data_IF_185609585025
#
_entry.id   IF_185609585025
#
_cell.length_a   1.000
_cell.length_b   1.000
_cell.length_c   1.000
_cell.angle_alpha   90.00
_cell.angle_beta   90.00
_cell.angle_gamma   90.00
#
_symmetry.space_group_name_H-M   'P 1'
#
loop_
_entity.id
_entity.type
_entity.pdbx_description
1 polymer ?
#
# COMPACT_ATOMS: atom_id res chain seq x y z
N UNK A 1 -12.95 -3.35 4.95
CA UNK A 1 -14.66 -2.36 5.70
C UNK A 1 -14.69 -1.69 4.00
N UNK A 2 -15.90 -1.26 3.86
CA UNK A 2 -16.20 -0.72 2.83
C UNK A 2 -17.02 0.66 3.23
N UNK A 3 -16.64 1.84 2.62
CA UNK A 3 -17.29 3.18 2.83
C UNK A 3 -17.89 3.28 0.56
N UNK A 4 -19.28 3.55 1.07
CA UNK A 4 -20.34 4.38 -0.36
C UNK A 4 -20.63 5.22 0.59
N UNK A 5 -20.59 6.41 -0.14
CA UNK A 5 -21.12 7.24 0.23
C UNK A 5 -21.03 8.48 -1.52
N UNK A 6 -21.58 9.87 -1.65
CA UNK A 6 -21.40 10.90 -2.78
C UNK A 6 -19.98 11.59 -2.65
N UNK A 7 -19.79 11.64 -1.01
CA UNK A 7 -18.79 12.68 -0.17
C UNK A 7 -18.30 11.38 0.79
N UNK A 8 -17.30 11.72 1.14
CA UNK A 8 -16.19 10.68 2.09
C UNK A 8 -15.03 12.09 2.60
N UNK A 9 -14.86 12.43 3.81
CA UNK A 9 -14.22 13.01 4.66
C UNK A 9 -13.95 11.47 5.36
N UNK A 10 -12.43 11.34 5.44
CA UNK A 10 -12.27 9.74 6.25
C UNK A 10 -10.91 9.99 7.10
N UNK A 11 -10.79 10.03 8.30
CA UNK A 11 -9.26 9.65 8.68
C UNK A 11 -9.43 7.90 9.38
N UNK A 12 -8.26 7.39 9.53
CA UNK A 12 -8.47 5.65 9.15
C UNK A 12 -7.39 5.54 10.01
N UNK A 13 -6.98 4.85 11.30
CA UNK A 13 -5.88 3.87 11.67
C UNK A 13 -5.88 2.80 11.89
N UNK A 14 -5.09 1.41 11.61
CA UNK A 14 -5.34 -0.08 12.00
C UNK A 14 -4.20 -0.26 12.65
N UNK A 15 -4.03 -0.86 13.44
CA UNK A 15 -2.90 -1.68 14.17
C UNK A 15 -3.40 -2.95 14.23
N UNK A 16 -2.39 -3.65 14.19
CA UNK A 16 -2.47 -5.43 13.86
C UNK A 16 -1.74 -5.94 14.54
N UNK A 17 -1.45 -6.90 15.56
CA UNK A 17 -0.29 -7.77 15.78
C UNK A 17 -0.68 -8.81 16.13
N UNK A 18 0.37 -10.02 16.01
CA UNK A 18 0.26 -11.76 15.89
C UNK A 18 1.51 -11.87 16.21
N UNK A 19 1.18 -12.91 17.20
CA UNK A 19 2.65 -13.69 17.35
C UNK A 19 2.86 -14.62 16.23
N UNK A 20 1.52 -15.70 15.82
CA UNK A 20 1.38 -16.61 14.80
C UNK A 20 0.19 -16.41 13.55
N UNK A 21 0.25 -15.91 12.63
CA UNK A 21 -0.81 -15.94 11.93
C UNK A 21 -0.73 -14.96 10.96
N UNK A 22 -2.08 -14.82 10.41
CA UNK A 22 -2.06 -13.52 9.18
C UNK A 22 -2.78 -12.32 10.17
N UNK A 23 -2.19 -11.39 9.76
CA UNK A 23 -2.59 -10.01 10.24
C UNK A 23 -2.87 -9.24 9.15
N UNK A 24 -4.62 -9.38 8.94
CA UNK A 24 -5.20 -8.83 7.66
C UNK A 24 -5.93 -7.22 7.65
N UNK A 25 -5.59 -6.52 6.91
CA UNK A 25 -6.33 -5.10 6.92
C UNK A 25 -6.80 -4.85 5.21
N UNK A 26 -7.96 -5.20 5.12
CA UNK A 26 -8.16 -4.57 3.73
C UNK A 26 -10.04 -3.14 3.89
N UNK A 27 -9.43 -2.52 3.33
CA UNK A 27 -10.71 -1.11 2.60
C UNK A 27 -10.51 -1.03 1.56
N UNK A 28 -11.91 -0.53 1.26
CA UNK A 28 -12.47 -0.49 0.02
C UNK A 28 -13.53 0.90 0.26
N UNK A 29 -12.74 2.00 -0.78
CA UNK A 29 -13.52 3.47 -0.91
C UNK A 29 -14.39 3.48 -2.11
N UNK A 30 -15.15 3.45 -2.69
CA UNK A 30 -16.32 3.99 -3.65
C UNK A 30 -17.52 5.45 -3.68
N UNK A 31 -16.53 6.36 -3.88
CA UNK A 31 -17.73 7.70 -3.47
C UNK A 31 -17.35 8.68 -5.27
N UNK A 32 -18.21 9.40 -5.00
CA UNK A 32 -17.90 10.33 -5.87
C UNK A 32 -16.62 11.16 -5.81
N UNK A 33 -16.53 11.69 -4.22
CA UNK A 33 -15.45 12.47 -4.11
C UNK A 33 -15.10 11.87 -2.51
N UNK A 34 -13.72 11.61 -2.37
CA UNK A 34 -13.27 11.24 -1.31
C UNK A 34 -11.64 11.98 -0.51
N UNK A 35 -12.05 12.21 0.48
CA UNK A 35 -10.49 13.33 0.75
C UNK A 35 -10.45 12.08 2.32
N UNK A 36 -9.00 11.59 2.11
CA UNK A 36 -9.13 10.59 3.47
C UNK A 36 -7.26 10.59 3.44
N UNK A 37 -7.22 10.55 4.66
CA UNK A 37 -5.82 10.02 5.25
C UNK A 37 -6.12 8.73 6.05
N UNK A 38 -5.18 7.79 5.55
CA UNK A 38 -4.95 6.01 6.20
C UNK A 38 -3.75 5.92 6.41
N UNK A 39 -3.70 4.87 7.93
CA UNK A 39 -2.84 4.74 8.30
C UNK A 39 -2.64 3.26 8.79
N UNK A 40 -1.67 2.51 7.96
CA UNK A 40 -1.88 0.76 8.78
C UNK A 40 -0.23 -0.02 9.12
N UNK A 41 -0.39 -0.22 10.43
CA UNK A 41 0.72 -1.09 10.73
C UNK A 41 0.26 -2.42 11.02
N UNK A 42 0.66 -3.21 10.44
CA UNK A 42 0.74 -4.71 11.05
C UNK A 42 1.90 -5.43 10.95
N UNK A 43 2.02 -6.41 12.17
CA UNK A 43 3.17 -6.65 12.72
C UNK A 43 3.14 -8.22 12.79
N UNK A 44 3.68 -9.35 12.29
CA UNK A 44 3.76 -10.70 13.18
C UNK A 44 5.21 -10.69 13.48
N UNK A 45 4.68 -11.96 14.21
CA UNK A 45 6.51 -12.39 14.58
C UNK A 45 6.46 -13.98 13.50
N UNK A 46 5.64 -14.54 13.39
CA UNK A 46 5.75 -15.66 12.58
C UNK A 46 3.91 -15.64 11.49
N UNK A 47 4.27 -15.49 9.93
CA UNK A 47 3.54 -15.15 9.39
C UNK A 47 3.28 -14.10 8.23
N UNK A 48 2.17 -13.93 7.91
CA UNK A 48 1.63 -12.81 7.08
C UNK A 48 1.02 -11.85 7.12
N UNK A 49 1.53 -10.34 7.13
CA UNK A 49 0.76 -9.00 6.88
C UNK A 49 0.66 -8.51 5.96
N UNK A 50 -0.81 -8.86 5.59
CA UNK A 50 -1.37 -8.26 4.20
C UNK A 50 -2.26 -6.98 4.39
N UNK A 51 -2.03 -6.31 3.56
CA UNK A 51 -2.77 -4.46 3.50
C UNK A 51 -3.49 -4.64 2.04
N UNK A 52 -4.43 -4.54 1.86
CA UNK A 52 -5.25 -4.68 0.44
C UNK A 52 -5.88 -3.02 0.98
N UNK A 53 -5.79 -2.50 -0.47
CA UNK A 53 -6.47 -0.94 -0.30
C UNK A 53 -7.21 -1.05 -1.64
N UNK A 54 -8.58 -1.03 -2.19
CA UNK A 54 -9.14 -0.26 -3.06
C UNK A 54 -10.07 0.93 -3.12
N UNK A 55 -9.31 1.96 -3.95
CA UNK A 55 -9.92 3.63 -3.91
C UNK A 55 -10.79 3.39 -5.31
N UNK A 56 -12.06 4.11 -5.66
CA UNK A 56 -12.92 3.59 -6.53
C UNK A 56 -13.54 5.02 -6.38
N UNK A 57 -12.84 6.46 -7.12
CA UNK A 57 -13.69 7.60 -7.14
C UNK A 57 -13.61 8.12 -8.41
N UNK A 58 -14.75 9.17 -8.56
CA UNK A 58 -14.26 10.23 -9.61
C UNK A 58 -13.22 11.27 -9.17
N UNK A 59 -13.21 11.83 -8.04
CA UNK A 59 -11.94 12.72 -7.49
C UNK A 59 -11.61 11.96 -5.67
N UNK A 60 -10.35 11.91 -5.86
CA UNK A 60 -10.10 11.30 -4.76
C UNK A 60 -8.80 12.39 -4.35
N UNK A 61 -8.45 12.89 -3.21
CA UNK A 61 -7.53 13.59 -2.24
C UNK A 61 -6.81 12.47 -1.41
N UNK A 62 -6.11 11.75 -1.12
CA UNK A 62 -5.94 10.77 -0.12
C UNK A 62 -4.32 10.76 0.23
N UNK A 63 -3.77 10.63 1.38
CA UNK A 63 -2.57 10.25 1.99
C UNK A 63 -2.85 9.17 2.49
N UNK A 64 -1.66 8.21 2.49
CA UNK A 64 -1.69 7.06 2.81
C UNK A 64 -0.19 6.39 3.33
N UNK A 65 -0.04 6.06 4.48
CA UNK A 65 0.74 5.35 4.91
C UNK A 65 0.37 3.64 5.46
N UNK A 66 1.61 2.62 5.58
CA UNK A 66 1.70 1.77 5.35
C UNK A 66 3.14 0.94 6.25
N UNK A 67 2.84 0.64 6.82
CA UNK A 67 4.05 -0.37 7.80
C UNK A 67 3.73 -1.83 7.79
N UNK A 68 4.40 -2.88 7.04
CA UNK A 68 4.05 -4.14 7.50
C UNK A 68 5.49 -4.95 7.81
N UNK A 69 5.70 -5.39 9.05
CA UNK A 69 6.84 -6.32 9.38
C UNK A 69 6.73 -7.87 9.82
N UNK A 70 7.38 -8.66 9.24
CA UNK A 70 7.39 -9.95 9.94
C UNK A 70 8.57 -10.33 10.33
N UNK A 71 9.09 -11.30 11.70
CA UNK A 71 10.12 -12.09 11.60
C UNK A 71 10.32 -12.60 10.56
N UNK A 72 9.22 -14.27 10.53
CA UNK A 72 9.67 -14.89 9.56
C UNK A 72 8.04 -14.90 8.60
N UNK A 73 7.82 -14.86 7.57
CA UNK A 73 6.66 -14.50 6.94
C UNK A 73 6.99 -13.24 5.26
N UNK A 74 5.65 -13.45 4.73
CA UNK A 74 5.74 -12.53 3.53
C UNK A 74 5.02 -11.09 4.07
N UNK A 75 5.26 -10.04 4.52
CA UNK A 75 4.61 -9.03 4.06
C UNK A 75 4.52 -8.42 2.77
N UNK A 76 2.89 -8.72 2.82
CA UNK A 76 2.13 -8.34 1.10
C UNK A 76 1.10 -6.94 1.19
N UNK A 77 1.39 -6.57 0.30
CA UNK A 77 0.78 -5.11 0.12
C UNK A 77 0.06 -4.98 -1.13
N UNK A 78 -1.17 -4.76 -1.17
CA UNK A 78 -1.68 -4.24 -2.47
C UNK A 78 -2.56 -3.33 -2.60
N UNK A 79 -2.52 -2.34 -3.39
CA UNK A 79 -3.11 -1.07 -3.54
C UNK A 79 -3.70 -0.74 -4.95
N UNK A 80 -5.12 -0.89 -5.17
CA UNK A 80 -5.52 -0.15 -6.17
C UNK A 80 -6.22 0.80 -6.28
N UNK A 81 -6.06 1.58 -7.11
CA UNK A 81 -6.57 2.65 -7.75
C UNK A 81 -7.37 3.55 -8.63
N UNK A 82 -8.23 3.65 -9.04
CA UNK A 82 -9.51 3.63 -9.95
C UNK A 82 -9.98 5.16 -9.84
N UNK A 83 -9.05 6.20 -10.61
CA UNK A 83 -10.12 7.24 -10.53
C UNK A 83 -10.41 8.24 -11.63
N UNK A 84 -10.66 9.26 -11.67
CA UNK A 84 -10.90 10.03 -12.66
C UNK A 84 -9.72 11.29 -12.24
N UNK A 85 -9.74 12.15 -11.37
CA UNK A 85 -8.69 12.65 -11.27
C UNK A 85 -8.35 12.55 -9.12
N UNK A 86 -6.44 11.90 -9.46
CA UNK A 86 -6.49 11.35 -8.27
C UNK A 86 -5.04 12.32 -7.72
N UNK A 87 -5.27 13.08 -6.62
CA UNK A 87 -3.95 14.03 -6.29
C UNK A 87 -3.78 13.12 -4.65
N UNK A 88 -2.40 12.60 -4.79
CA UNK A 88 -2.33 11.94 -2.91
C UNK A 88 -0.22 11.66 -2.93
N UNK A 89 -0.37 11.25 -2.07
CA UNK A 89 0.65 11.08 -1.23
C UNK A 89 0.85 9.51 -0.99
N UNK A 90 1.83 9.00 -1.03
CA UNK A 90 2.19 7.51 -0.44
C UNK A 90 3.44 6.96 0.04
N UNK A 91 3.85 6.46 1.25
CA UNK A 91 4.55 5.80 1.86
C UNK A 91 4.23 4.29 2.28
N UNK A 92 4.86 3.61 2.14
CA UNK A 92 4.70 1.99 2.20
C UNK A 92 6.41 1.51 2.87
N UNK A 93 6.53 0.82 3.68
CA UNK A 93 7.42 0.35 4.19
C UNK A 93 7.33 -1.13 4.46
N UNK A 94 7.94 -1.90 4.12
CA UNK A 94 8.01 -3.80 3.99
C UNK A 94 9.34 -3.79 4.97
N UNK A 95 9.11 -4.54 5.99
CA UNK A 95 10.55 -5.42 6.35
C UNK A 95 10.29 -6.79 7.06
N UNK A 96 10.73 -7.85 6.61
CA UNK A 96 11.34 -9.20 6.85
C UNK A 96 12.60 -9.67 7.17
N UNK A 97 12.35 -10.24 8.23
CA UNK A 97 13.97 -11.04 8.74
C UNK A 97 14.42 -12.29 7.45
N UNK A 98 13.34 -13.18 7.72
CA UNK A 98 13.09 -13.68 7.13
C UNK A 98 11.94 -13.89 6.00
N UNK A 99 11.69 -14.37 4.48
CA UNK A 99 10.53 -14.08 3.61
C UNK A 99 10.85 -13.32 2.65
N UNK A 100 9.83 -13.07 1.75
CA UNK A 100 10.02 -12.08 0.44
C UNK A 100 8.86 -11.24 1.41
N UNK A 101 9.12 -9.86 0.36
CA UNK A 101 8.38 -8.48 0.51
C UNK A 101 7.64 -8.42 -0.83
N UNK A 102 6.44 -8.03 -0.79
CA UNK A 102 5.52 -8.16 -1.78
C UNK A 102 4.64 -6.81 -1.62
N UNK A 103 5.27 -5.74 -3.24
CA UNK A 103 4.22 -4.48 -3.07
C UNK A 103 3.58 -4.69 -4.32
N UNK A 104 2.39 -4.38 -4.40
CA UNK A 104 1.68 -4.47 -5.64
C UNK A 104 0.74 -3.00 -5.92
N UNK A 105 1.37 -2.52 -6.84
CA UNK A 105 0.41 -1.34 -7.00
C UNK A 105 -0.10 -1.16 -8.22
N UNK A 106 -1.46 -0.71 -8.66
CA UNK A 106 -2.42 0.00 -10.16
C UNK A 106 -2.73 0.92 -9.77
N UNK A 107 -2.97 1.74 -10.30
CA UNK A 107 -2.90 2.96 -10.54
C UNK A 107 -3.80 3.30 -11.86
N UNK A 108 -4.93 3.68 -12.01
CA UNK A 108 -6.11 3.61 -13.42
C UNK A 108 -6.88 4.77 -13.15
N UNK A 109 -6.28 5.87 -13.77
CA UNK A 109 -7.08 7.23 -13.60
C UNK A 109 -6.67 8.43 -14.89
N UNK A 110 -7.18 9.12 -15.10
CA UNK A 110 -7.48 10.07 -16.13
C UNK A 110 -6.06 11.14 -15.77
N UNK A 111 -6.62 12.09 -14.32
CA UNK A 111 -5.34 12.52 -14.08
C UNK A 111 -4.99 12.29 -12.95
N UNK A 112 -3.65 11.85 -12.78
CA UNK A 112 -2.85 11.82 -11.54
C UNK A 112 -1.81 12.64 -11.29
N UNK A 113 -1.53 13.12 -9.99
CA UNK A 113 -0.53 14.05 -9.05
C UNK A 113 -0.57 13.12 -7.89
N UNK A 114 0.88 13.17 -7.79
CA UNK A 114 1.41 11.71 -6.64
C UNK A 114 2.89 12.49 -6.38
N UNK A 115 2.72 11.54 -4.85
CA UNK A 115 4.30 11.49 -4.71
C UNK A 115 4.03 9.87 -3.96
N UNK A 116 4.91 8.92 -4.23
CA UNK A 116 5.06 7.37 -3.73
C UNK A 116 6.50 7.25 -3.40
N UNK A 117 6.73 6.65 -2.49
CA UNK A 117 7.99 6.08 -1.31
C UNK A 117 7.13 4.47 -1.25
N UNK A 118 8.47 3.80 -1.36
CA UNK A 118 8.28 2.41 -1.15
C UNK A 118 9.68 2.32 -0.73
N UNK A 119 9.40 1.43 0.67
CA UNK A 119 10.84 0.67 1.00
C UNK A 119 10.90 -0.84 1.22
N UNK A 120 11.58 -1.49 0.91
CA UNK A 120 11.41 -3.12 0.79
C UNK A 120 12.88 -3.36 1.49
N UNK A 121 12.35 -4.38 3.09
CA UNK A 121 13.61 -4.63 3.27
C UNK A 121 13.46 -6.01 3.55
N UNK A 122 14.22 -7.16 3.08
CA UNK A 122 14.31 -8.39 3.64
C UNK A 122 15.72 -8.72 4.08
N UNK A 123 15.92 -8.91 4.99
CA UNK A 123 17.52 -9.71 5.21
C UNK A 123 17.54 -11.12 4.98
N UNK A 124 16.71 -12.21 4.46
CA UNK A 124 16.77 -13.45 3.61
C UNK A 124 15.57 -13.52 3.07
N UNK A 125 15.51 -13.48 1.37
CA UNK A 125 14.42 -13.42 0.92
C UNK A 125 14.61 -12.11 -0.29
N UNK A 126 13.08 -12.00 -1.07
CA UNK A 126 13.78 -10.89 -2.78
C UNK A 126 12.49 -10.09 -1.86
N UNK A 127 12.82 -8.99 -2.12
CA UNK A 127 11.89 -7.57 -2.07
C UNK A 127 11.52 -7.17 -3.83
N UNK A 128 10.02 -7.52 -3.64
CA UNK A 128 9.55 -7.78 -5.32
C UNK A 128 8.38 -6.32 -5.00
N UNK A 129 8.61 -5.86 -5.84
CA UNK A 129 7.75 -4.66 -6.25
C UNK A 129 7.14 -4.24 -7.64
N UNK A 130 5.78 -4.44 -8.26
CA UNK A 130 5.04 -3.97 -9.58
C UNK A 130 4.07 -2.86 -9.37
N UNK A 131 4.53 -2.49 -10.22
CA UNK A 131 3.98 -0.67 -10.50
C UNK A 131 3.53 -0.68 -12.00
N UNK A 132 1.87 -0.67 -11.87
CA UNK A 132 1.40 -0.60 -13.70
C UNK A 132 0.69 0.57 -12.98
N UNK A 133 0.84 1.73 -14.61
CA UNK A 133 0.67 3.28 -14.61
C UNK A 133 -0.16 3.46 -15.54
N UNK A 134 -1.57 3.47 -15.65
CA UNK A 134 -2.56 3.70 -16.79
C UNK A 134 -3.12 5.00 -16.49
N UNK A 135 -2.42 6.36 -17.23
CA UNK A 135 -3.20 7.41 -16.89
C UNK A 135 -2.55 8.63 -18.14
N UNK A 136 -3.67 9.23 -18.43
CA UNK A 136 -3.62 10.64 -19.83
C UNK A 136 -2.88 11.28 -19.32
N UNK A 137 -3.11 12.30 -17.99
CA UNK A 137 -1.95 12.81 -17.23
C UNK A 137 -1.33 12.34 -16.25
N UNK A 138 -0.19 12.51 -16.01
CA UNK A 138 0.77 12.40 -14.74
C UNK A 138 1.30 13.01 -14.50
N UNK A 139 1.94 13.26 -13.27
CA UNK A 139 2.53 14.04 -12.45
C UNK A 139 3.08 13.32 -11.46
N UNK A 140 3.62 12.65 -11.84
CA UNK A 140 4.33 11.75 -10.45
C UNK A 140 5.72 11.33 -9.87
N UNK A 141 5.97 11.69 -8.62
CA UNK A 141 7.66 11.42 -8.08
C UNK A 141 7.23 10.08 -7.61
N UNK A 142 8.32 9.14 -7.83
CA UNK A 142 8.79 7.74 -7.05
C UNK A 142 9.90 7.23 -6.92
N UNK A 143 9.90 7.05 -5.43
CA UNK A 143 11.33 6.47 -4.77
C UNK A 143 10.93 5.24 -4.17
N UNK A 144 11.72 4.16 -5.18
CA UNK A 144 11.51 3.17 -4.69
C UNK A 144 13.22 2.29 -3.73
N UNK A 145 13.08 1.67 -2.63
CA UNK A 145 14.36 1.56 -1.98
C UNK A 145 14.27 0.10 -1.51
N UNK A 146 15.22 -0.87 -2.26
CA UNK A 146 15.31 -2.46 -2.33
C UNK A 146 16.43 -2.48 -1.18
N UNK A 147 16.51 -3.53 -0.46
CA UNK A 147 17.66 -4.32 0.47
C UNK A 147 17.36 -5.59 0.57
N UNK A 148 18.32 -6.07 0.57
CA UNK A 148 18.89 -7.69 0.56
C UNK A 148 19.52 -7.83 1.31
N UNK A 149 19.87 -8.67 2.23
CA UNK A 149 20.93 -9.11 2.47
C UNK A 149 21.50 -10.55 2.23
N UNK A 150 20.52 -11.25 1.54
CA UNK A 150 20.71 -12.37 1.27
C UNK A 150 19.67 -12.74 0.15
N UNK A 151 19.78 -12.10 -0.61
CA UNK A 151 18.31 -12.76 -1.98
C UNK A 151 18.91 -11.96 -3.30
N UNK A 152 18.86 -11.95 -4.57
CA UNK A 152 18.71 -11.49 -5.44
C UNK A 152 17.07 -9.99 -5.54
N UNK A 153 17.72 -9.12 -5.63
CA UNK A 153 16.00 -7.55 -5.80
C UNK A 153 15.74 -8.06 -7.17
N UNK A 154 14.29 -8.02 -7.57
CA UNK A 154 14.29 -8.22 -8.56
C UNK A 154 12.93 -6.90 -9.11
#
# INVERSE_FOLDING_TARGET
>A
MQLVNQFAVCSWSSRLQSAVGQADCSLQLVNQIAVCSLSTSLQSAVGQPVCSLQLVNQIAVCSWSTSLQSAVGQPVCSLQLVNQILVGSWSTRFQSAVGETVCSLQLVNQIVVCSWSTSLQSAVGEPVCSLQLVNQIAVCSWSTRFQSAVGEPV
#
